data_IF_937987172192
#
_entry.id   IF_937987172192
#
_cell.length_a   1.000
_cell.length_b   1.000
_cell.length_c   1.000
_cell.angle_alpha   90.00
_cell.angle_beta   90.00
_cell.angle_gamma   90.00
#
_symmetry.space_group_name_H-M   'P 1'
#
loop_
_entity.id
_entity.type
_entity.pdbx_description
1 polymer ?
#
# COMPACT_ATOMS: atom_id res chain seq x y z
N UNK A 1 4.42 11.52 10.37
CA UNK A 1 3.16 11.09 10.50
C UNK A 1 2.65 9.44 10.75
N UNK A 2 1.76 9.25 11.37
CA UNK A 2 1.08 8.24 12.08
C UNK A 2 -0.45 8.11 12.12
N UNK A 3 -0.76 6.63 11.30
CA UNK A 3 -2.17 6.84 11.46
C UNK A 3 -2.55 5.57 12.85
N UNK A 4 -4.09 5.59 12.98
CA UNK A 4 -4.80 4.77 13.74
C UNK A 4 -4.25 3.58 13.66
N UNK A 5 -4.07 2.71 14.34
CA UNK A 5 -3.89 1.47 14.51
C UNK A 5 -5.05 0.79 14.21
N UNK A 6 -6.01 -0.53 13.41
CA UNK A 6 -6.93 -0.53 13.71
C UNK A 6 -6.97 -1.90 14.72
N UNK A 7 -6.04 -2.80 15.26
CA UNK A 7 -5.80 -3.10 16.32
C UNK A 7 -5.66 -2.80 17.50
N UNK A 8 -4.83 -1.76 17.36
CA UNK A 8 -4.63 -1.13 19.69
C UNK A 8 -5.68 0.14 19.67
N UNK A 9 -5.96 0.97 18.25
CA UNK A 9 -6.33 2.16 18.27
C UNK A 9 -5.51 3.14 18.61
N UNK A 10 -4.23 2.80 19.05
CA UNK A 10 -3.20 3.94 19.13
C UNK A 10 -2.69 4.66 17.74
N UNK A 11 -2.55 5.85 17.81
CA UNK A 11 -1.93 6.93 16.78
C UNK A 11 -0.48 6.24 16.41
N UNK A 12 0.25 4.68 16.19
CA UNK A 12 1.24 4.07 16.35
C UNK A 12 1.72 3.73 14.79
N UNK A 13 0.46 3.73 13.96
CA UNK A 13 0.80 2.61 12.67
C UNK A 13 1.42 3.73 11.64
N UNK A 14 2.51 2.93 11.37
CA UNK A 14 3.47 3.63 10.63
C UNK A 14 3.67 3.16 9.11
N UNK A 15 4.14 4.15 8.34
CA UNK A 15 4.37 3.07 6.91
C UNK A 15 5.77 3.01 6.88
N UNK A 16 6.23 2.07 6.50
CA UNK A 16 7.83 1.31 6.75
C UNK A 16 8.37 1.21 5.45
N UNK A 17 7.79 0.97 4.22
CA UNK A 17 8.47 0.92 2.71
C UNK A 17 6.72 1.66 1.60
N UNK A 18 7.27 2.24 0.58
CA UNK A 18 6.79 2.15 -0.05
C UNK A 18 7.01 2.26 -1.79
N UNK A 19 6.27 1.46 -2.32
CA UNK A 19 6.68 1.06 -3.81
C UNK A 19 5.57 2.04 -4.42
N UNK A 20 6.26 2.64 -5.29
CA UNK A 20 5.09 3.84 -6.35
C UNK A 20 5.13 3.34 -7.79
N UNK A 21 3.81 2.96 -8.00
CA UNK A 21 3.18 1.90 -9.37
C UNK A 21 2.73 2.71 -10.22
N UNK A 22 2.81 2.55 -11.93
CA UNK A 22 2.29 2.90 -12.77
C UNK A 22 0.90 2.87 -12.68
N UNK A 23 -0.19 3.78 -12.92
CA UNK A 23 -1.27 3.91 -12.76
C UNK A 23 -1.97 3.42 -14.59
N UNK A 24 -2.90 2.47 -14.21
CA UNK A 24 -3.34 1.66 -15.97
C UNK A 24 -4.47 2.75 -15.86
N UNK A 25 -3.78 3.47 -16.86
CA UNK A 25 -4.97 3.88 -18.30
C UNK A 25 -5.22 5.39 -17.67
N UNK A 26 -5.13 5.93 -16.94
CA UNK A 26 -5.50 7.36 -16.24
C UNK A 26 -4.29 8.28 -15.31
N UNK A 27 -4.97 9.61 -14.94
CA UNK A 27 -3.78 10.18 -14.37
C UNK A 27 -3.63 10.06 -13.31
N UNK A 28 -4.38 8.61 -12.37
CA UNK A 28 -4.55 8.08 -10.54
C UNK A 28 -2.89 7.90 -10.17
N UNK A 29 -2.37 8.34 -9.22
CA UNK A 29 -1.70 7.86 -8.61
C UNK A 29 -1.50 6.90 -7.83
N UNK A 30 -0.51 5.65 -7.64
CA UNK A 30 -0.93 4.85 -6.79
C UNK A 30 0.18 4.14 -6.10
N UNK A 31 0.60 4.13 -5.16
CA UNK A 31 1.49 3.99 -3.92
C UNK A 31 0.90 2.38 -3.40
N UNK A 32 1.56 1.49 -3.17
CA UNK A 32 1.67 0.53 -2.47
C UNK A 32 2.50 0.45 -0.93
N UNK A 33 1.89 -0.09 0.08
CA UNK A 33 2.69 0.26 1.26
C UNK A 33 2.71 -0.74 2.61
N UNK A 34 3.91 -0.88 2.72
CA UNK A 34 4.04 -1.63 4.02
C UNK A 34 3.77 -0.65 5.22
N UNK A 35 2.78 -1.44 6.13
CA UNK A 35 2.35 -0.97 7.55
C UNK A 35 2.89 -2.05 8.51
N UNK A 36 3.43 -0.81 10.02
CA UNK A 36 3.65 -1.53 10.71
C UNK A 36 3.21 -0.93 12.21
N UNK A 37 2.58 -1.15 13.14
CA UNK A 37 2.55 -0.41 14.53
C UNK A 37 3.85 -0.39 15.49
N UNK A 38 4.20 0.71 15.76
CA UNK A 38 5.02 0.97 16.79
C UNK A 38 4.42 0.51 18.14
N UNK A 39 3.25 0.27 18.47
CA UNK A 39 2.53 -0.03 19.43
C UNK A 39 2.16 -1.16 19.66
N UNK A 40 1.81 -2.25 18.83
CA UNK A 40 1.79 -3.33 18.72
C UNK A 40 2.60 -4.23 17.85
N UNK A 41 1.61 -5.25 17.95
CA UNK A 41 2.24 -6.40 16.67
C UNK A 41 1.59 -6.22 15.56
N UNK A 42 0.76 -5.35 15.17
CA UNK A 42 -0.17 -5.22 14.06
C UNK A 42 0.90 -4.63 12.77
N UNK A 43 1.06 -5.62 11.62
CA UNK A 43 0.94 -5.65 10.40
C UNK A 43 0.15 -5.52 8.91
N UNK A 44 0.54 -4.70 7.61
CA UNK A 44 -0.23 -4.73 7.03
C UNK A 44 0.51 -4.05 5.87
N UNK A 45 -0.57 -3.78 4.68
CA UNK A 45 -0.56 -3.09 3.85
C UNK A 45 -1.32 -1.96 3.51
N UNK A 46 -0.97 -1.33 3.00
CA UNK A 46 -1.90 0.24 2.36
C UNK A 46 -1.65 -0.09 0.67
N UNK A 47 -2.54 0.89 0.41
CA UNK A 47 -2.85 1.15 -1.02
C UNK A 47 -3.31 2.98 -0.63
N UNK A 48 -2.43 3.59 -1.10
CA UNK A 48 -3.08 5.17 -2.00
C UNK A 48 -3.02 5.39 -2.93
N UNK A 49 -4.20 6.08 -3.08
CA UNK A 49 -4.70 6.49 -4.69
C UNK A 49 -5.11 7.93 -4.84
N UNK A 50 -4.69 8.14 -5.64
CA UNK A 50 -4.98 9.80 -6.08
C UNK A 50 -5.68 9.95 -7.08
N UNK A 51 -6.61 10.25 -7.60
CA UNK A 51 -7.26 10.56 -9.03
C UNK A 51 -7.51 12.21 -9.26
N UNK A 52 -6.82 12.26 -10.20
CA UNK A 52 -6.92 13.61 -11.04
C UNK A 52 -7.83 13.58 -12.42
N UNK A 53 -8.21 12.93 -12.63
CA UNK A 53 -9.71 13.50 -13.59
C UNK A 53 -9.87 14.89 -13.70
N UNK A 54 -9.31 15.36 -14.52
CA UNK A 54 -9.46 16.51 -15.81
C UNK A 54 -10.60 17.77 -15.65
N UNK A 55 -10.75 17.94 -13.76
CA UNK A 55 -12.25 18.79 -13.34
C UNK A 55 -11.43 19.44 -12.17
N UNK A 56 -11.11 20.60 -12.29
CA UNK A 56 -10.42 21.27 -11.23
C UNK A 56 -10.87 21.12 -9.85
N UNK A 57 -11.82 20.48 -9.62
CA UNK A 57 -12.93 20.21 -8.55
C UNK A 57 -12.89 18.66 -8.15
N UNK A 58 -12.55 18.24 -9.10
CA UNK A 58 -12.46 16.55 -8.51
C UNK A 58 -11.38 15.81 -7.94
N UNK A 59 -10.53 16.02 -7.19
CA UNK A 59 -9.66 15.45 -6.69
C UNK A 59 -10.31 14.96 -5.79
N UNK A 60 -10.22 13.55 -5.74
CA UNK A 60 -10.25 12.32 -5.18
C UNK A 60 -9.32 11.39 -4.93
N UNK A 61 -8.63 11.34 -3.59
CA UNK A 61 -7.96 10.28 -2.88
C UNK A 61 -8.59 9.18 -2.45
N UNK A 62 -8.03 8.22 -2.13
CA UNK A 62 -8.48 6.76 -0.84
C UNK A 62 -7.05 6.03 -0.11
N UNK A 63 -7.29 6.03 1.20
CA UNK A 63 -5.83 4.93 1.48
C UNK A 63 -6.85 3.94 2.33
N UNK A 64 -6.78 3.25 1.74
CA UNK A 64 -6.85 2.01 2.68
C UNK A 64 -5.69 0.81 3.23
N UNK A 65 -6.08 0.05 4.11
CA UNK A 65 -4.77 -0.93 4.66
C UNK A 65 -5.80 -2.49 4.16
N UNK A 66 -4.66 -3.00 4.72
CA UNK A 66 -5.06 -4.78 4.82
C UNK A 66 -4.61 -5.56 5.63
N UNK A 67 -4.47 -6.02 6.58
CA UNK A 67 -4.12 -6.73 7.38
C UNK A 67 -3.11 -7.94 6.54
N UNK A 68 -1.88 -8.19 6.81
CA UNK A 68 -1.53 -9.65 6.70
C UNK A 68 -0.99 -10.12 7.89
N UNK A 69 -0.53 -11.51 7.43
CA UNK A 69 -0.19 -12.19 8.26
C UNK A 69 1.69 -12.40 7.83
N UNK A 70 2.58 -13.23 9.22
CA UNK A 70 3.68 -12.88 9.08
C UNK A 70 4.67 -13.18 7.97
N UNK A 71 3.66 -14.56 7.41
CA UNK A 71 4.58 -15.23 5.86
C UNK A 71 3.91 -14.11 5.02
N UNK A 72 3.27 -13.78 4.74
CA UNK A 72 2.93 -12.81 3.60
C UNK A 72 3.42 -11.81 3.51
N UNK A 73 3.86 -10.62 4.82
CA UNK A 73 4.68 -9.37 4.77
C UNK A 73 6.08 -9.90 4.60
N UNK A 74 6.61 -11.39 5.01
CA UNK A 74 7.99 -11.59 4.53
C UNK A 74 7.84 -11.38 2.93
N UNK A 75 7.00 -12.27 2.30
CA UNK A 75 6.89 -12.21 0.85
C UNK A 75 7.08 -11.06 0.40
N UNK A 76 5.98 -10.23 0.94
CA UNK A 76 6.43 -8.53 0.27
C UNK A 76 7.64 -8.15 0.59
N UNK A 77 8.01 -8.49 1.65
CA UNK A 77 9.39 -7.50 1.86
C UNK A 77 10.61 -8.16 1.18
N UNK A 78 10.41 -9.42 1.23
CA UNK A 78 11.40 -10.12 -0.49
C UNK A 78 11.23 -9.30 -2.01
N UNK A 79 10.20 -9.20 -2.12
CA UNK A 79 9.62 -8.42 -3.47
C UNK A 79 10.29 -7.38 -3.60
N UNK A 80 9.68 -6.64 -2.11
CA UNK A 80 10.44 -5.01 -2.18
C UNK A 80 11.83 -4.96 -2.68
N UNK A 81 12.73 -6.03 -1.73
CA UNK A 81 14.14 -5.73 -1.58
C UNK A 81 14.50 -6.44 -3.35
N UNK A 82 14.01 -6.74 -3.89
CA UNK A 82 14.14 -6.84 -5.09
C UNK A 82 14.30 -5.83 -6.48
N UNK A 83 13.74 -4.51 -5.73
CA UNK A 83 13.11 -3.58 -6.70
C UNK A 83 14.26 -2.63 -6.94
N UNK A 84 14.94 -2.36 -7.56
CA UNK A 84 15.93 -1.29 -7.34
C UNK A 84 16.03 -0.05 -7.51
N UNK A 85 14.23 0.44 -8.20
CA UNK A 85 13.82 2.01 -7.89
C UNK A 85 12.44 2.06 -7.42
N UNK A 86 12.05 1.72 -5.95
CA UNK A 86 10.89 1.05 -5.28
C UNK A 86 9.89 3.06 -5.84
N UNK A 87 10.38 4.21 -5.77
CA UNK A 87 10.01 5.31 -6.04
C UNK A 87 9.64 5.62 -7.32
N UNK A 88 10.86 4.64 -8.38
CA UNK A 88 10.14 5.35 -9.52
C UNK A 88 9.20 3.71 -10.21
N UNK A 89 7.87 4.63 -10.33
CA UNK A 89 7.15 4.27 -11.08
C UNK A 89 7.38 3.67 -12.42
N UNK A 90 8.17 4.35 -13.17
CA UNK A 90 8.17 3.80 -14.35
C UNK A 90 9.17 2.51 -14.29
N UNK A 91 10.04 2.05 -13.16
CA UNK A 91 10.27 0.94 -13.06
C UNK A 91 9.53 -0.08 -13.40
N UNK A 92 10.85 -1.14 -14.39
CA UNK A 92 9.98 -2.47 -15.51
C UNK A 92 10.38 -3.46 -14.15
N UNK A 93 10.99 -3.66 -13.46
CA UNK A 93 10.82 -5.24 -12.74
C UNK A 93 10.12 -5.26 -12.28
N UNK A 94 10.58 -7.05 -12.27
CA UNK A 94 9.39 -7.97 -11.49
C UNK A 94 8.82 -7.29 -10.77
N UNK A 95 8.90 -7.29 -9.50
CA UNK A 95 8.39 -6.49 -8.78
C UNK A 95 7.20 -5.77 -8.59
N UNK A 96 7.42 -4.25 -9.90
CA UNK A 96 6.75 -3.59 -9.93
C UNK A 96 5.85 -4.03 -10.97
N UNK A 97 5.84 -4.91 -12.00
CA UNK A 97 5.39 -6.19 -13.34
C UNK A 97 3.83 -6.65 -11.79
N UNK A 98 4.69 -7.35 -10.93
CA UNK A 98 3.42 -8.12 -10.06
C UNK A 98 2.46 -7.19 -8.98
N UNK A 99 3.40 -5.79 -8.57
CA UNK A 99 1.44 -5.06 -8.21
C UNK A 99 1.13 -4.20 -8.92
N UNK A 100 1.29 -3.92 -9.85
CA UNK A 100 0.72 -3.13 -11.13
C UNK A 100 -0.49 -3.30 -11.79
N UNK A 101 -0.48 -4.97 -12.08
CA UNK A 101 -1.54 -5.39 -13.24
C UNK A 101 -2.88 -5.54 -12.64
N UNK A 102 -3.75 -6.01 -12.31
CA UNK A 102 -5.52 -5.92 -11.63
C UNK A 102 -5.33 -5.88 -10.53
N UNK A 103 -4.41 -6.47 -9.60
CA UNK A 103 -4.19 -6.21 -8.09
C UNK A 103 -3.27 -5.20 -7.28
N UNK A 104 -3.46 -4.14 -6.39
CA UNK A 104 -2.24 -3.62 -6.78
C UNK A 104 -1.65 -3.67 -4.77
N UNK A 105 -2.58 -4.61 -4.07
CA UNK A 105 -2.53 -4.68 -2.88
C UNK A 105 -1.95 -6.29 -2.62
N UNK A 106 -2.62 -7.08 -4.00
CA UNK A 106 -2.98 -8.82 -3.42
C UNK A 106 -1.84 -9.29 -5.15
N UNK A 107 -0.87 -9.55 -5.28
CA UNK A 107 -0.30 -10.25 -6.51
C UNK A 107 -0.89 -11.95 -5.78
N UNK A 108 -1.55 -12.10 -7.33
CA UNK A 108 -1.79 -14.18 -6.89
C UNK A 108 -1.32 -14.94 -6.29
N UNK A 109 0.18 -14.82 -6.02
CA UNK A 109 0.82 -15.73 -4.78
C UNK A 109 0.94 -14.71 -3.21
N UNK A 110 0.10 -13.50 -3.23
CA UNK A 110 0.29 -13.29 -1.33
C UNK A 110 -0.45 -14.05 -1.25
N UNK A 111 -2.00 -13.88 -1.52
CA UNK A 111 -2.94 -14.48 -0.82
C UNK A 111 -3.72 -13.84 0.13
N UNK A 112 -3.76 -12.58 0.34
CA UNK A 112 -3.54 -11.19 0.86
C UNK A 112 -5.61 -11.27 1.63
N UNK A 113 -6.15 -11.49 2.38
CA UNK A 113 -7.74 -11.30 2.31
C UNK A 113 -7.78 -10.06 2.83
N UNK A 114 -8.68 -9.37 1.25
CA UNK A 114 -8.94 -8.18 1.09
C UNK A 114 -10.30 -7.61 1.61
N UNK A 115 -11.23 -9.00 2.50
CA UNK A 115 -12.38 -8.50 3.00
C UNK A 115 -12.35 -7.57 4.42
N UNK A 116 -10.89 -7.72 4.99
CA UNK A 116 -10.58 -7.02 6.15
C UNK A 116 -9.73 -5.60 5.67
N UNK A 117 -10.06 -4.74 4.80
CA UNK A 117 -10.16 -3.88 4.31
C UNK A 117 -10.48 -2.72 5.60
N UNK A 118 -9.43 -1.72 5.84
CA UNK A 118 -9.60 -0.41 6.54
C UNK A 118 -9.41 0.48 6.37
N UNK A 119 -9.75 1.89 6.26
CA UNK A 119 -9.42 2.99 6.07
C UNK A 119 -8.48 3.83 6.76
N UNK A 120 -7.41 4.19 6.39
CA UNK A 120 -6.04 4.61 6.97
C UNK A 120 -6.61 6.00 7.64
N UNK A 121 -6.65 6.27 8.77
CA UNK A 121 -6.49 7.66 9.23
C UNK A 121 -5.34 8.18 10.21
N UNK A 122 -5.24 9.58 8.85
CA UNK A 122 -3.92 10.16 9.76
C UNK A 122 -4.51 10.68 10.93
N UNK A 123 -3.97 10.40 12.28
CA UNK A 123 -4.06 11.54 13.35
C UNK A 123 -3.22 12.17 13.88
N UNK A 124 -3.52 13.17 13.82
CA UNK A 124 -2.34 14.75 14.28
C UNK A 124 -2.60 14.42 16.01
#
# INVERSE_FOLDING_TARGET
MAFECPSCSAPTLEISFSLELTPQGDDDEVTMQTLKCAGCDFHGVGVYRESRHGSLSSESWSHQGYPVNDEALERIYEALLLCPRPRDRRCSCPTHAAFAHQNWVNPPHLGIDTAQRFEMRLVR
#
